data_IF_285907865142
#
_entry.id   IF_285907865142
#
_cell.length_a   1.000
_cell.length_b   1.000
_cell.length_c   1.000
_cell.angle_alpha   90.00
_cell.angle_beta   90.00
_cell.angle_gamma   90.00
#
_symmetry.space_group_name_H-M   'P 1'
#
loop_
_entity.id
_entity.type
_entity.pdbx_description
1 polymer ?
#
# COMPACT_ATOMS: atom_id res chain seq x y z
N UNK A 1 -71.47 3.25 -12.90
CA UNK A 1 -70.31 3.92 -11.32
C UNK A 1 -69.32 2.64 -11.03
N UNK A 2 -69.47 1.22 -10.58
CA UNK A 2 -69.22 0.16 -10.02
C UNK A 2 -67.51 -0.07 -10.95
N UNK A 3 -68.15 -0.39 -12.07
CA UNK A 3 -66.74 -0.78 -12.83
C UNK A 3 -65.85 0.00 -12.91
N UNK A 4 -65.75 1.69 -12.78
CA UNK A 4 -64.62 2.24 -12.92
C UNK A 4 -63.32 2.24 -11.60
N UNK A 5 -64.02 1.74 -10.75
CA UNK A 5 -64.10 2.30 -9.49
C UNK A 5 -62.66 0.72 -8.84
N UNK A 6 -63.54 -0.42 -9.77
CA UNK A 6 -62.61 -1.65 -9.55
C UNK A 6 -61.46 -1.35 -10.21
N UNK A 7 -61.41 -0.97 -11.74
CA UNK A 7 -60.25 -0.64 -12.64
C UNK A 7 -59.23 0.22 -11.88
N UNK A 8 -59.38 1.20 -11.29
CA UNK A 8 -58.83 2.42 -10.57
C UNK A 8 -57.85 1.77 -9.42
N UNK A 9 -58.82 0.40 -8.44
CA UNK A 9 -57.99 0.04 -7.45
C UNK A 9 -56.66 -1.05 -8.23
N UNK A 10 -57.06 -1.97 -9.22
CA UNK A 10 -56.01 -2.57 -10.23
C UNK A 10 -54.78 -1.76 -10.43
N UNK A 11 -55.35 -0.61 -10.89
CA UNK A 11 -54.01 0.18 -11.36
C UNK A 11 -53.39 0.48 -10.59
N UNK A 12 -53.97 0.95 -9.49
CA UNK A 12 -53.13 1.55 -8.30
C UNK A 12 -52.39 0.52 -7.67
N UNK A 13 -52.22 -1.00 -7.06
CA UNK A 13 -51.93 -2.09 -6.95
C UNK A 13 -50.38 -2.90 -7.53
N UNK A 14 -51.19 -2.59 -8.77
CA UNK A 14 -49.77 -2.90 -9.85
C UNK A 14 -48.83 -1.49 -9.94
N UNK A 15 -48.97 -0.46 -10.08
CA UNK A 15 -47.89 0.18 -9.53
C UNK A 15 -47.36 0.43 -8.70
N UNK A 16 -48.16 0.08 -7.15
CA UNK A 16 -47.33 -0.21 -6.15
C UNK A 16 -46.48 -1.38 -6.25
N UNK A 17 -46.77 -2.68 -6.73
CA UNK A 17 -46.09 -3.39 -7.41
C UNK A 17 -44.82 -3.16 -7.84
N UNK A 18 -44.65 -2.71 -8.77
CA UNK A 18 -43.63 -2.06 -9.59
C UNK A 18 -42.83 -1.30 -8.74
N UNK A 19 -43.29 -0.07 -7.93
CA UNK A 19 -42.63 0.35 -7.28
C UNK A 19 -41.55 0.04 -6.28
N UNK A 20 -42.48 -1.05 -5.52
CA UNK A 20 -41.34 -1.85 -4.46
C UNK A 20 -40.73 -3.02 -5.03
N UNK A 21 -40.81 -3.33 -6.29
CA UNK A 21 -39.09 -4.06 -7.24
C UNK A 21 -38.27 -3.11 -7.81
N UNK A 22 -38.77 -1.87 -7.90
CA UNK A 22 -37.29 -0.97 -8.34
C UNK A 22 -36.27 -1.03 -7.12
N UNK A 23 -36.57 -1.12 -5.93
CA UNK A 23 -36.19 -1.25 -4.87
C UNK A 23 -34.93 -2.17 -3.89
N UNK A 24 -34.51 -3.52 -4.69
CA UNK A 24 -34.13 -4.32 -4.69
C UNK A 24 -32.63 -3.54 -5.12
N UNK A 25 -32.02 -2.89 -4.46
CA UNK A 25 -30.26 -2.95 -4.22
C UNK A 25 -30.01 -3.94 -4.69
N UNK A 26 -28.93 -4.50 -5.45
CA UNK A 26 -28.56 -6.24 -5.37
C UNK A 26 -27.56 -5.50 -4.55
N UNK A 27 -27.44 -5.89 -3.61
CA UNK A 27 -26.48 -5.63 -2.36
C UNK A 27 -25.66 -7.21 -3.24
N UNK A 28 -24.80 -7.10 -4.00
CA UNK A 28 -23.81 -7.80 -4.63
C UNK A 28 -22.79 -8.37 -3.12
N UNK A 29 -23.62 -9.28 -3.26
CA UNK A 29 -23.17 -10.68 -2.36
C UNK A 29 -21.89 -11.44 -2.40
N UNK A 30 -20.74 -10.31 -2.79
CA UNK A 30 -19.87 -11.22 -3.22
C UNK A 30 -19.00 -11.02 -1.40
N UNK A 31 -18.59 -12.75 -1.52
CA UNK A 31 -17.60 -13.09 -0.92
C UNK A 31 -16.31 -12.48 -0.67
N UNK A 32 -15.99 -11.41 0.42
CA UNK A 32 -14.70 -10.54 0.13
C UNK A 32 -13.53 -11.15 1.13
N UNK A 33 -12.42 -11.60 0.47
CA UNK A 33 -11.20 -11.83 1.36
C UNK A 33 -10.31 -10.53 1.89
N UNK A 34 -10.33 -10.50 3.27
CA UNK A 34 -9.12 -9.33 3.63
C UNK A 34 -7.88 -9.49 3.63
N UNK A 35 -6.88 -9.20 3.43
CA UNK A 35 -5.33 -9.64 3.08
C UNK A 35 -4.41 -8.41 3.67
N UNK A 36 -4.29 -8.87 5.37
CA UNK A 36 -2.82 -7.87 5.51
C UNK A 36 -1.52 -7.93 4.92
N UNK A 37 -1.38 -6.58 4.40
CA UNK A 37 -0.41 -6.69 3.48
C UNK A 37 1.27 -6.41 4.56
N UNK A 38 0.83 -5.90 5.95
CA UNK A 38 1.54 -4.98 6.91
C UNK A 38 1.98 -5.86 7.57
N UNK A 39 3.58 -5.97 7.98
CA UNK A 39 4.74 -6.43 9.12
C UNK A 39 4.13 -5.40 10.18
N UNK A 40 4.36 -6.41 11.66
CA UNK A 40 4.33 -6.19 13.26
C UNK A 40 5.43 -5.27 13.35
N UNK A 41 5.10 -4.22 13.89
CA UNK A 41 6.21 -3.61 14.70
C UNK A 41 6.63 -4.39 15.43
N UNK A 42 7.62 -4.38 15.82
CA UNK A 42 8.66 -4.93 17.10
C UNK A 42 10.11 -4.72 17.44
N UNK A 43 10.94 -5.22 18.18
CA UNK A 43 12.19 -4.96 18.01
C UNK A 43 13.06 -5.62 16.42
N UNK A 44 11.97 -6.52 15.91
CA UNK A 44 12.55 -6.74 15.09
C UNK A 44 12.62 -6.35 13.50
N UNK A 45 11.94 -5.08 13.66
CA UNK A 45 10.90 -4.50 12.90
C UNK A 45 12.32 -3.82 12.10
N UNK A 46 12.59 -4.39 10.76
CA UNK A 46 13.88 -3.69 9.95
C UNK A 46 13.25 -2.22 9.27
N UNK A 47 14.42 -1.42 9.94
CA UNK A 47 14.63 0.01 9.16
C UNK A 47 15.91 0.34 8.35
N UNK A 48 15.71 1.38 7.96
CA UNK A 48 16.73 1.91 6.83
C UNK A 48 18.16 2.06 7.76
N UNK A 49 19.35 1.44 7.67
CA UNK A 49 20.57 1.55 8.22
C UNK A 49 21.10 2.56 9.10
N UNK A 50 20.40 3.62 9.03
CA UNK A 50 20.64 4.98 9.75
C UNK A 50 19.64 5.61 10.49
N UNK A 51 18.37 4.55 10.76
CA UNK A 51 17.18 5.35 10.86
C UNK A 51 16.81 4.60 12.38
N UNK A 52 16.30 5.65 13.49
CA UNK A 52 16.10 4.92 14.79
C UNK A 52 15.51 3.48 14.69
N UNK A 53 15.19 2.58 15.18
CA UNK A 53 14.38 1.34 15.06
C UNK A 53 13.26 1.99 16.11
N UNK A 54 12.28 0.87 15.86
CA UNK A 54 10.55 0.95 16.87
C UNK A 54 11.78 0.61 18.54
N UNK A 55 10.83 1.15 19.36
CA UNK A 55 11.01 0.72 20.88
C UNK A 55 9.75 0.73 21.26
N UNK A 56 9.03 0.19 22.29
CA UNK A 56 7.93 -0.21 22.60
C UNK A 56 8.34 0.07 24.35
N UNK A 57 7.89 1.12 25.50
CA UNK A 57 8.08 1.20 26.52
C UNK A 57 6.75 0.62 27.38
N UNK A 58 6.57 -0.66 28.41
CA UNK A 58 5.87 0.13 29.32
C UNK A 58 5.45 0.44 29.86
N UNK A 59 4.64 1.21 30.13
CA UNK A 59 4.28 2.10 31.34
C UNK A 59 3.62 1.93 32.66
N UNK A 60 2.30 0.48 32.25
CA UNK A 60 2.09 -0.31 33.28
C UNK A 60 1.71 -1.60 32.35
N UNK A 61 1.37 -2.43 33.53
CA UNK A 61 0.63 -3.67 32.98
C UNK A 61 0.52 -4.75 34.11
N UNK A 62 -0.71 -4.76 34.62
CA UNK A 62 -1.89 -5.40 35.61
C UNK A 62 -2.39 -4.98 36.29
N UNK A 63 -2.77 -5.92 37.71
CA UNK A 63 -4.41 -5.73 37.61
C UNK A 63 -4.21 -4.24 38.76
N UNK A 64 -4.78 -3.45 38.40
CA UNK A 64 -5.13 -2.03 39.74
C UNK A 64 -5.64 -2.00 41.46
N UNK A 65 -5.53 -1.15 42.27
CA UNK A 65 -5.71 -1.39 43.22
C UNK A 65 -7.42 -1.38 43.40
N UNK A 66 -8.05 -1.09 42.18
CA UNK A 66 -9.64 -1.01 41.68
C UNK A 66 -9.66 -2.48 41.21
N UNK A 67 -8.85 -3.33 40.65
CA UNK A 67 -9.42 -4.87 40.61
C UNK A 67 -9.83 -4.62 39.29
N UNK A 68 -9.56 -3.89 38.40
CA UNK A 68 -9.62 -4.26 36.75
C UNK A 68 -8.13 -4.00 36.16
N UNK A 69 -7.80 -4.75 35.45
CA UNK A 69 -6.80 -5.06 34.41
C UNK A 69 -6.78 -3.70 33.59
N UNK A 70 -5.18 -3.41 33.59
CA UNK A 70 -4.43 -2.46 33.09
C UNK A 70 -3.44 -2.92 32.60
N UNK A 71 -3.13 -2.20 30.90
CA UNK A 71 -2.35 -2.32 30.27
C UNK A 71 -2.10 -1.20 29.10
N UNK A 72 -0.83 -0.28 29.15
CA UNK A 72 -0.55 0.94 28.69
C UNK A 72 0.99 1.10 28.01
N UNK A 73 1.24 1.11 26.96
CA UNK A 73 2.66 1.29 26.36
C UNK A 73 3.13 2.95 25.87
N UNK A 74 4.22 3.46 26.08
CA UNK A 74 4.86 4.21 24.85
C UNK A 74 5.45 3.71 23.90
N UNK A 75 5.59 4.28 22.84
CA UNK A 75 6.40 4.12 21.30
C UNK A 75 6.72 4.86 20.97
N UNK A 76 8.43 4.50 20.52
CA UNK A 76 9.15 5.79 19.68
C UNK A 76 9.65 4.82 18.52
N UNK A 77 9.19 5.75 16.75
CA UNK A 77 10.37 5.19 15.96
C UNK A 77 10.21 6.38 15.05
N UNK A 78 11.44 5.79 13.26
CA UNK A 78 11.58 6.64 12.67
C UNK A 78 10.04 6.34 11.93
N UNK A 79 9.56 8.07 11.36
CA UNK A 79 8.30 7.60 10.12
C UNK A 79 8.96 6.71 8.92
N UNK A 80 9.95 6.56 8.57
CA UNK A 80 10.44 5.80 7.61
C UNK A 80 11.19 3.74 8.42
N UNK A 81 10.16 3.48 8.08
CA UNK A 81 10.77 1.60 8.46
C UNK A 81 9.29 0.79 8.75
N UNK A 82 9.88 -0.52 9.22
CA UNK A 82 8.58 -1.25 9.01
C UNK A 82 7.68 -1.50 7.54
N UNK A 83 6.60 -1.84 7.40
CA UNK A 83 5.65 -0.98 6.82
C UNK A 83 5.03 0.49 6.73
N UNK A 84 5.06 0.86 5.60
CA UNK A 84 5.13 2.57 5.98
C UNK A 84 5.01 3.43 5.00
N UNK A 85 4.40 4.65 4.94
CA UNK A 85 3.97 5.47 3.66
C UNK A 85 5.45 6.53 3.38
N UNK A 86 5.85 6.99 2.57
CA UNK A 86 6.51 7.92 1.99
C UNK A 86 5.65 9.16 1.12
N UNK A 87 5.71 9.99 1.88
CA UNK A 87 4.76 11.37 1.72
C UNK A 87 5.37 12.54 0.97
N UNK A 88 4.73 12.63 0.05
CA UNK A 88 5.48 13.47 -1.19
C UNK A 88 7.19 14.67 -0.88
N UNK A 89 7.11 14.95 0.39
CA UNK A 89 7.75 16.07 1.10
C UNK A 89 8.51 15.49 1.23
N UNK A 90 8.90 14.37 1.80
CA UNK A 90 10.00 13.54 1.70
C UNK A 90 11.22 13.69 0.92
N UNK A 91 10.96 13.58 -0.47
CA UNK A 91 11.97 13.70 -1.52
C UNK A 91 11.43 14.97 -2.39
N UNK A 92 10.22 16.17 -1.83
CA UNK A 92 9.95 17.07 -2.53
C UNK A 92 9.47 18.42 -1.67
N UNK A 93 10.54 19.16 -1.41
CA UNK A 93 9.97 20.38 -0.67
C UNK A 93 8.88 21.05 -0.56
N UNK A 94 8.01 21.04 -1.80
CA UNK A 94 6.33 21.61 -2.45
C UNK A 94 5.87 20.44 -1.86
N UNK A 95 5.97 19.42 -2.04
CA UNK A 95 5.26 18.38 -2.16
C UNK A 95 4.04 18.56 -0.24
N UNK A 96 3.27 17.41 -0.43
CA UNK A 96 2.17 17.16 0.65
C UNK A 96 3.05 16.26 1.63
N UNK A 97 2.80 16.88 2.83
CA UNK A 97 2.92 15.87 4.45
C UNK A 97 1.95 14.78 4.32
N UNK A 98 2.20 13.97 5.29
CA UNK A 98 1.37 12.73 5.23
C UNK A 98 0.40 12.68 5.90
N UNK A 99 -0.44 13.85 6.75
CA UNK A 99 -1.72 14.05 6.67
C UNK A 99 -2.55 15.08 5.93
N UNK A 100 -1.37 15.22 4.85
CA UNK A 100 -2.39 16.50 3.69
C UNK A 100 -2.45 15.45 2.41
N UNK A 101 -2.37 14.35 2.24
CA UNK A 101 -1.99 13.06 1.26
C UNK A 101 -3.92 12.94 1.37
N UNK A 102 -4.09 13.35 -0.05
CA UNK A 102 -5.63 12.67 -0.42
C UNK A 102 -6.23 11.00 0.04
N UNK A 103 -7.21 11.20 0.18
CA UNK A 103 -7.63 9.69 0.16
C UNK A 103 -7.74 9.05 -0.60
N UNK A 104 -7.83 9.57 -2.10
CA UNK A 104 -7.90 8.86 -3.36
C UNK A 104 -6.54 7.95 -3.40
N UNK A 105 -5.33 9.15 -3.03
CA UNK A 105 -4.43 8.32 -3.18
C UNK A 105 -4.18 7.08 -2.08
N UNK A 106 -4.24 6.40 -1.12
CA UNK A 106 -4.82 5.91 0.16
C UNK A 106 -5.86 5.02 -0.14
N UNK A 107 -6.69 4.88 -0.83
CA UNK A 107 -7.84 4.28 -1.03
C UNK A 107 -8.46 4.03 -2.47
N UNK A 108 -8.22 2.82 -3.24
CA UNK A 108 -8.81 2.80 -4.79
C UNK A 108 -8.16 1.76 -5.37
N UNK A 109 -8.73 1.47 -6.15
CA UNK A 109 -8.51 0.26 -6.88
C UNK A 109 -6.92 -0.21 -7.28
N UNK A 110 -6.58 -1.05 -7.08
CA UNK A 110 -4.99 -1.76 -7.45
C UNK A 110 -4.43 -2.48 -8.36
N UNK A 111 -3.87 -2.51 -8.85
CA UNK A 111 -3.16 -3.98 -9.55
C UNK A 111 -1.97 -3.85 -9.03
N UNK A 112 -1.55 -5.39 -9.50
CA UNK A 112 -0.32 -6.01 -8.58
C UNK A 112 0.90 -6.33 -10.04
N UNK A 113 2.18 -6.04 -10.58
CA UNK A 113 3.19 -6.22 -11.11
C UNK A 113 4.38 -7.27 -10.51
N UNK A 114 4.03 -8.26 -10.94
CA UNK A 114 4.83 -9.54 -10.38
C UNK A 114 5.95 -9.88 -11.02
N UNK A 115 7.42 -9.14 -10.85
CA UNK A 115 8.96 -9.18 -11.21
C UNK A 115 9.24 -10.32 -10.50
N UNK A 116 9.25 -11.23 -9.58
CA UNK A 116 9.72 -12.10 -7.93
C UNK A 116 10.72 -12.93 -8.96
N UNK A 117 10.07 -13.35 -10.26
CA UNK A 117 11.07 -14.12 -10.73
C UNK A 117 12.33 -14.07 -11.33
N UNK A 118 12.68 -12.64 -11.83
CA UNK A 118 13.49 -11.97 -12.00
C UNK A 118 14.34 -11.23 -10.92
N UNK A 119 13.40 -10.45 -9.92
CA UNK A 119 14.14 -9.81 -8.75
C UNK A 119 14.74 -11.06 -7.67
N UNK A 120 14.35 -12.87 -8.06
CA UNK A 120 14.76 -13.51 -6.87
C UNK A 120 16.34 -14.04 -7.13
N UNK A 121 16.38 -14.00 -8.74
CA UNK A 121 17.39 -14.46 -9.66
C UNK A 121 18.84 -12.58 -9.27
N UNK A 122 18.63 -12.36 -9.03
CA UNK A 122 19.19 -10.45 -9.02
C UNK A 122 18.57 -9.53 -8.08
N UNK A 123 19.42 -9.87 -7.01
CA UNK A 123 19.47 -9.12 -5.56
C UNK A 123 19.18 -7.13 -6.06
N UNK A 124 19.92 -6.83 -6.48
CA UNK A 124 19.69 -5.31 -7.57
C UNK A 124 19.10 -5.46 -8.87
N UNK A 125 17.52 -6.11 -9.14
CA UNK A 125 17.11 -6.28 -10.45
C UNK A 125 16.43 -4.66 -10.45
N UNK A 126 16.90 -4.00 -11.17
CA UNK A 126 15.72 -2.76 -11.29
C UNK A 126 14.64 -3.22 -12.05
N UNK A 127 13.53 -2.89 -11.58
CA UNK A 127 11.86 -3.16 -12.34
C UNK A 127 11.85 -1.80 -13.53
N UNK A 128 11.64 -2.50 -14.53
CA UNK A 128 11.89 -1.55 -15.92
C UNK A 128 10.38 -1.25 -16.71
N UNK A 129 10.67 -0.75 -17.64
CA UNK A 129 9.69 -0.11 -18.42
C UNK A 129 8.67 -1.66 -19.08
N UNK A 130 9.45 -2.35 -19.38
CA UNK A 130 9.26 -3.45 -19.86
C UNK A 130 8.52 -4.58 -19.08
N UNK A 131 8.86 -4.56 -17.70
CA UNK A 131 8.01 -5.39 -16.91
C UNK A 131 6.97 -4.70 -16.67
N UNK A 132 6.42 -3.34 -16.48
CA UNK A 132 4.91 -2.88 -16.51
C UNK A 132 4.12 -3.00 -17.82
N UNK A 133 5.04 -3.07 -19.09
CA UNK A 133 4.31 -2.96 -20.55
C UNK A 133 4.01 -4.39 -20.70
N UNK A 134 4.89 -5.44 -20.37
CA UNK A 134 4.60 -7.25 -20.15
C UNK A 134 3.15 -7.27 -19.62
N UNK A 135 3.00 -6.25 -18.14
CA UNK A 135 1.45 -6.48 -17.46
C UNK A 135 0.12 -5.91 -18.31
N UNK A 136 0.59 -4.74 -18.89
CA UNK A 136 -0.68 -4.44 -19.95
C UNK A 136 -0.89 -5.64 -21.24
N UNK A 137 0.02 -5.49 -21.37
CA UNK A 137 0.04 -6.76 -22.81
C UNK A 137 -0.66 -7.90 -22.36
N UNK A 138 -0.23 -8.24 -21.08
CA UNK A 138 -0.79 -9.70 -20.52
C UNK A 138 -2.11 -9.74 -20.15
N UNK A 139 -2.43 -8.44 -19.93
CA UNK A 139 -4.03 -7.79 -19.12
C UNK A 139 -4.82 -6.86 -20.46
N UNK A 140 -3.94 -6.81 -22.24
CA UNK A 140 -4.93 -5.92 -23.17
C UNK A 140 -5.51 -4.90 -22.57
N UNK A 141 -5.04 -4.26 -21.59
CA UNK A 141 -5.38 -2.69 -21.09
C UNK A 141 -3.99 -1.90 -20.41
N UNK A 142 -4.46 -0.95 -20.47
CA UNK A 142 -3.28 0.05 -20.00
C UNK A 142 -4.22 -0.12 -18.48
N UNK A 143 -2.36 0.26 -17.82
CA UNK A 143 -2.73 0.38 -16.16
C UNK A 143 -4.00 1.84 -15.93
N UNK A 144 -5.08 1.19 -14.90
CA UNK A 144 -6.39 2.14 -15.06
C UNK A 144 -6.16 3.63 -14.38
N UNK A 145 -6.59 4.73 -14.81
CA UNK A 145 -6.01 5.54 -13.54
C UNK A 145 -6.46 5.33 -12.48
N UNK A 146 -6.17 6.39 -11.68
CA UNK A 146 -5.88 6.19 -10.18
C UNK A 146 -5.81 4.93 -9.62
N UNK A 147 -5.36 3.99 -10.38
CA UNK A 147 -4.73 2.89 -9.80
C UNK A 147 -3.90 2.87 -8.64
N UNK A 148 -3.80 2.19 -7.70
CA UNK A 148 -2.91 2.01 -6.91
C UNK A 148 -1.97 0.71 -7.72
N UNK A 149 -0.30 1.11 -7.60
CA UNK A 149 0.40 -0.03 -8.69
C UNK A 149 1.42 -0.66 -7.76
N UNK A 150 1.17 -1.78 -7.14
CA UNK A 150 2.05 -2.56 -6.54
C UNK A 150 3.37 -3.34 -7.20
N UNK A 151 4.29 -3.55 -7.02
CA UNK A 151 5.42 -4.28 -7.33
C UNK A 151 6.10 -5.50 -6.38
N UNK A 152 5.73 -6.75 -7.04
CA UNK A 152 5.88 -7.71 -6.26
C UNK A 152 7.28 -8.25 -6.60
N UNK A 153 8.46 -8.25 -5.66
CA UNK A 153 9.85 -8.54 -6.08
C UNK A 153 10.01 -9.89 -4.92
N UNK A 154 8.94 -10.48 -4.25
CA UNK A 154 9.34 -11.87 -3.84
C UNK A 154 10.04 -11.81 -2.41
N UNK A 155 10.57 -10.73 -2.08
CA UNK A 155 11.64 -10.31 -1.12
C UNK A 155 11.07 -10.08 0.48
N UNK A 156 9.36 -10.16 0.66
CA UNK A 156 9.29 -9.90 1.75
C UNK A 156 9.38 -11.23 2.52
N UNK A 157 9.27 -12.37 1.51
CA UNK A 157 9.53 -13.85 2.61
C UNK A 157 10.78 -14.06 3.23
N UNK A 158 11.55 -12.98 3.04
CA UNK A 158 13.07 -12.86 3.83
C UNK A 158 13.08 -11.84 4.52
N UNK A 159 11.93 -10.97 5.17
CA UNK A 159 11.77 -10.46 6.37
C UNK A 159 11.12 -11.28 7.50
N UNK A 160 12.00 -11.04 8.43
CA UNK A 160 13.03 -10.16 9.51
C UNK A 160 14.16 -10.05 9.30
N UNK A 161 14.92 -11.10 8.30
CA UNK A 161 16.06 -11.65 8.20
C UNK A 161 17.01 -10.38 7.30
N UNK A 162 18.07 -9.29 8.22
CA UNK A 162 18.30 -8.36 7.81
C UNK A 162 19.35 -8.53 6.53
N UNK A 163 19.98 -9.80 6.97
CA UNK A 163 20.77 -9.96 5.60
C UNK A 163 19.98 -10.09 4.48
N UNK A 164 19.57 -11.07 4.50
CA UNK A 164 18.64 -11.84 3.42
C UNK A 164 17.81 -10.59 2.75
N UNK A 165 17.19 -9.68 3.70
CA UNK A 165 16.02 -8.40 2.74
C UNK A 165 16.93 -7.49 2.59
N UNK A 166 17.85 -6.75 3.06
CA UNK A 166 18.56 -5.68 2.92
C UNK A 166 19.67 -6.07 2.41
N UNK A 167 20.25 -7.31 2.04
CA UNK A 167 22.16 -7.27 2.25
C UNK A 167 22.54 -7.12 3.03
N UNK A 168 22.85 -6.70 4.07
CA UNK A 168 23.34 -6.53 5.55
C UNK A 168 22.69 -6.34 7.24
N UNK A 169 23.07 -6.54 8.27
CA UNK A 169 22.46 -6.23 9.05
C UNK A 169 23.54 -5.37 9.72
N UNK A 170 24.22 -4.43 9.67
CA UNK A 170 25.16 -3.33 9.52
C UNK A 170 24.22 -2.33 9.68
N UNK A 171 24.63 -1.19 10.99
CA UNK A 171 23.83 0.20 10.93
C UNK A 171 24.97 1.33 11.01
N UNK A 172 24.26 2.02 10.56
CA UNK A 172 25.03 3.44 10.25
C UNK A 172 25.69 3.97 8.52
N UNK A 173 26.18 4.88 8.76
CA UNK A 173 26.74 5.45 7.78
C UNK A 173 27.34 4.39 6.42
N UNK A 174 28.01 3.51 6.90
CA UNK A 174 29.17 2.71 6.36
C UNK A 174 28.27 2.02 5.28
N UNK A 175 27.11 1.19 6.33
CA UNK A 175 26.36 0.32 5.72
C UNK A 175 25.22 1.03 4.97
N UNK A 176 25.43 1.89 4.25
CA UNK A 176 24.35 2.18 3.39
C UNK A 176 24.54 1.26 1.84
N UNK A 177 25.79 1.67 1.73
CA UNK A 177 26.64 1.04 0.26
C UNK A 177 26.91 -0.63 0.53
N UNK A 178 26.54 -1.23 1.70
CA UNK A 178 26.19 -3.03 1.59
C UNK A 178 24.90 -3.11 1.20
N UNK A 179 23.55 -2.20 1.25
CA UNK A 179 22.32 -2.15 0.74
C UNK A 179 21.90 -3.18 -0.61
N UNK A 180 21.62 -3.91 -1.12
CA UNK A 180 21.18 -4.89 -1.69
C UNK A 180 20.14 -5.56 -1.83
N UNK A 181 18.89 -5.00 -2.60
CA UNK A 181 17.79 -5.33 -2.36
C UNK A 181 16.97 -4.91 -4.20
N UNK A 182 15.80 -4.79 -4.72
CA UNK A 182 15.27 -4.66 -6.11
C UNK A 182 14.67 -3.90 -5.55
N UNK A 183 14.57 -3.08 -6.48
CA UNK A 183 13.88 -1.61 -6.53
C UNK A 183 13.12 -0.99 -8.00
N UNK A 184 12.18 0.10 -8.53
CA UNK A 184 11.85 0.67 -9.40
C UNK A 184 13.05 1.45 -10.12
N UNK A 185 13.46 1.24 -11.79
CA UNK A 185 14.20 2.05 -12.06
C UNK A 185 14.07 3.39 -12.42
N UNK A 186 14.42 4.39 -12.31
CA UNK A 186 14.43 5.62 -13.03
C UNK A 186 13.82 6.10 -14.15
N UNK A 187 14.02 4.94 -14.33
CA UNK A 187 13.79 5.09 -16.49
C UNK A 187 11.70 4.36 -15.88
N UNK A 188 11.10 3.52 -15.60
CA UNK A 188 10.14 3.17 -15.30
C UNK A 188 9.10 4.39 -14.59
N UNK A 189 9.87 5.01 -13.32
CA UNK A 189 9.48 5.83 -12.60
C UNK A 189 9.03 7.04 -13.67
N UNK A 190 9.91 7.59 -14.26
CA UNK A 190 9.62 8.68 -15.25
C UNK A 190 8.61 8.26 -16.23
N UNK A 191 8.29 6.97 -16.62
CA UNK A 191 7.38 6.44 -18.27
C UNK A 191 6.45 6.42 -17.22
N UNK A 192 5.98 5.98 -15.72
CA UNK A 192 4.88 5.70 -15.15
C UNK A 192 4.42 7.40 -15.50
N UNK A 193 4.91 8.63 -14.91
CA UNK A 193 4.44 10.15 -14.31
C UNK A 193 4.24 10.12 -15.73
N UNK A 194 5.20 10.17 -16.83
CA UNK A 194 4.71 10.43 -18.21
C UNK A 194 3.61 10.32 -18.80
N UNK A 195 3.35 8.85 -18.73
CA UNK A 195 2.06 7.69 -19.58
C UNK A 195 0.74 7.26 -18.73
N UNK A 196 1.04 7.56 -17.46
CA UNK A 196 -0.56 6.82 -15.94
C UNK A 196 -0.83 8.26 -15.70
N UNK A 197 -1.52 7.95 -14.81
CA UNK A 197 -2.17 8.70 -14.21
C UNK A 197 -2.89 7.84 -13.00
N UNK A 198 -1.19 7.83 -12.00
CA UNK A 198 -0.82 6.70 -10.79
C UNK A 198 -1.84 7.47 -10.12
N UNK A 199 -2.18 6.53 -8.41
CA UNK A 199 -2.95 7.36 -7.52
C UNK A 199 -1.58 7.29 -6.45
N UNK A 200 -0.77 5.98 -6.53
CA UNK A 200 0.19 5.76 -5.42
C UNK A 200 1.11 4.48 -6.04
N UNK A 201 2.30 4.46 -5.68
CA UNK A 201 2.87 2.77 -5.65
C UNK A 201 3.31 2.13 -4.11
N UNK A 202 3.60 0.81 -4.66
CA UNK A 202 3.81 -0.17 -3.47
C UNK A 202 4.71 -1.15 -3.42
N UNK A 203 5.94 -1.29 -2.77
CA UNK A 203 6.38 -2.57 -3.07
C UNK A 203 6.93 -3.04 -1.56
N UNK A 204 7.23 -4.36 -1.63
CA UNK A 204 7.76 -5.19 -0.95
C UNK A 204 8.89 -5.31 -0.66
N UNK A 205 9.95 -4.24 -0.53
CA UNK A 205 11.29 -3.87 -0.43
C UNK A 205 11.70 -2.86 0.57
N UNK A 206 12.54 -2.86 1.44
CA UNK A 206 12.92 -1.80 2.18
C UNK A 206 12.81 -0.44 1.40
N UNK A 207 12.71 0.08 0.46
CA UNK A 207 12.74 1.34 -0.63
C UNK A 207 11.83 1.03 -2.16
N UNK A 208 11.54 2.03 -2.42
CA UNK A 208 11.21 2.04 -3.66
C UNK A 208 12.46 1.91 -4.79
N UNK A 209 13.01 2.19 -4.33
CA UNK A 209 14.59 2.70 -5.26
C UNK A 209 14.80 1.23 -4.86
N UNK A 210 16.32 1.11 -5.40
CA UNK A 210 16.32 -0.40 -5.39
C UNK A 210 18.10 -0.24 -4.26
N UNK A 211 18.53 -1.20 -3.58
CA UNK A 211 19.60 -0.92 -2.38
C UNK A 211 20.52 -0.07 -2.61
N UNK A 212 21.16 -0.21 -4.23
CA UNK A 212 22.93 0.35 -4.31
C UNK A 212 22.50 2.26 -5.34
N UNK A 213 21.13 2.95 -4.82
CA UNK A 213 20.46 3.78 -5.08
C UNK A 213 21.54 4.82 -4.08
N UNK A 214 22.20 6.06 -5.01
CA UNK A 214 22.96 6.82 -4.34
C UNK A 214 21.93 8.31 -4.48
N UNK A 215 21.35 8.39 -5.70
CA UNK A 215 20.50 9.40 -6.00
C UNK A 215 18.80 9.56 -5.33
N UNK A 216 18.61 8.18 -5.57
CA UNK A 216 17.00 7.67 -5.05
C UNK A 216 15.73 8.68 -5.75
N UNK A 217 16.05 8.15 -7.14
CA UNK A 217 16.19 9.29 -8.49
C UNK A 217 14.56 8.72 -8.71
N UNK A 218 13.88 7.39 -8.26
CA UNK A 218 12.22 6.92 -8.84
C UNK A 218 11.49 7.63 -7.14
N UNK A 219 12.50 7.77 -6.11
CA UNK A 219 11.38 8.73 -4.76
C UNK A 219 11.54 10.24 -5.93
N UNK A 220 12.23 11.06 -6.58
CA UNK A 220 12.11 12.53 -6.21
C UNK A 220 11.36 12.85 -7.41
N UNK A 221 11.31 11.46 -8.24
CA UNK A 221 10.59 11.20 -10.00
C UNK A 221 9.11 11.43 -8.92
N UNK A 222 8.69 10.55 -8.55
CA UNK A 222 7.59 10.16 -8.07
C UNK A 222 6.99 10.85 -6.91
N UNK A 223 7.79 11.12 -5.70
CA UNK A 223 7.07 11.92 -4.80
C UNK A 223 6.99 13.75 -5.51
N UNK A 224 7.80 13.85 -6.14
CA UNK A 224 8.02 15.27 -7.02
C UNK A 224 6.60 15.26 -7.95
N UNK A 225 5.72 14.41 -7.96
CA UNK A 225 4.16 14.48 -8.71
C UNK A 225 3.29 14.51 -7.98
N UNK A 226 3.77 14.16 -6.60
CA UNK A 226 2.85 13.92 -5.47
C UNK A 226 1.88 12.32 -5.54
N UNK A 227 2.86 11.66 -5.73
CA UNK A 227 2.26 10.26 -5.93
C UNK A 227 3.42 9.74 -4.76
N UNK A 228 2.67 9.15 -3.63
CA UNK A 228 3.10 8.69 -2.40
C UNK A 228 3.42 7.43 -2.60
N UNK A 229 4.72 6.43 -1.98
CA UNK A 229 5.10 5.01 -2.27
C UNK A 229 4.39 4.42 -0.42
N UNK A 230 3.99 3.14 -0.80
CA UNK A 230 4.40 2.28 0.36
C UNK A 230 5.41 1.33 0.46
N UNK A 231 6.46 0.92 1.52
CA UNK A 231 7.47 0.27 1.39
C UNK A 231 7.05 -1.25 2.55
N UNK A 232 7.85 -2.14 2.52
CA UNK A 232 7.83 -2.91 3.17
C UNK A 232 6.87 -3.78 3.43
N UNK A 233 5.95 -4.14 2.22
CA UNK A 233 4.74 -4.32 1.91
C UNK A 233 4.63 -6.22 2.06
N UNK A 234 4.24 -7.21 2.25
CA UNK A 234 3.94 -7.95 2.58
C UNK A 234 2.54 -8.81 1.65
N UNK A 235 3.18 -10.48 1.94
CA UNK A 235 1.87 -11.08 1.43
C UNK A 235 1.24 -10.71 -0.03
N UNK A 236 2.10 -9.94 -1.07
CA UNK A 236 1.88 -9.91 -1.97
C UNK A 236 1.08 -10.99 -3.00
N UNK A 237 2.14 -11.71 -2.95
CA UNK A 237 2.31 -13.54 -3.39
C UNK A 237 0.57 -13.76 -3.23
N UNK A 238 -0.29 -13.32 -2.14
CA UNK A 238 -1.64 -13.91 -2.54
C UNK A 238 -2.60 -12.93 -3.01
N UNK A 239 -2.36 -11.85 -4.04
CA UNK A 239 -3.25 -10.82 -4.51
C UNK A 239 -3.20 -11.07 -5.89
N UNK A 240 -4.33 -11.68 -6.59
CA UNK A 240 -4.57 -11.09 -8.02
C UNK A 240 -3.96 -10.22 -8.41
N UNK A 241 -3.26 -10.22 -10.06
CA UNK A 241 -2.70 -9.38 -10.20
C UNK A 241 -3.78 -7.90 -11.07
N UNK A 242 -5.32 -8.12 -11.08
CA UNK A 242 -5.72 -7.10 -10.86
C UNK A 242 -7.38 -7.29 -10.18
N UNK A 243 -7.88 -6.35 -10.33
CA UNK A 243 -9.70 -7.22 -9.56
C UNK A 243 -9.70 -6.86 -7.96
N UNK A 244 -8.87 -6.23 -7.41
CA UNK A 244 -8.60 -6.04 -6.11
C UNK A 244 -8.70 -4.44 -5.44
N UNK A 245 -8.92 -3.92 -4.19
CA UNK A 245 -8.49 -2.70 -3.89
C UNK A 245 -7.49 -2.43 -2.93
N UNK A 246 -6.95 -1.75 -2.65
CA UNK A 246 -6.15 -0.99 -1.43
C UNK A 246 -6.59 -0.42 -0.38
N UNK A 247 -6.89 -0.08 0.88
CA UNK A 247 -7.00 0.76 2.35
C UNK A 247 -5.57 0.77 2.61
N UNK A 248 -4.98 1.82 2.51
CA UNK A 248 -3.80 2.18 3.56
C UNK A 248 -3.73 3.25 4.15
N UNK A 249 -4.20 3.51 5.41
CA UNK A 249 -4.46 4.98 6.02
C UNK A 249 -3.32 4.79 7.20
N UNK A 250 -2.31 5.26 7.00
CA UNK A 250 -1.20 6.12 8.34
C UNK A 250 -1.23 6.60 8.94
N UNK A 251 -0.52 6.64 9.76
CA UNK A 251 -0.86 7.55 10.94
C UNK A 251 -0.87 8.89 10.64
N UNK A 252 -1.83 9.83 10.96
CA UNK A 252 -2.16 11.15 10.93
C UNK A 252 -1.51 12.08 11.42
N UNK A 253 -0.19 12.41 10.92
CA UNK A 253 1.12 13.42 12.01
C UNK A 253 1.00 14.16 10.52
N UNK A 254 0.70 15.34 11.19
CA UNK A 254 1.10 16.78 11.04
C UNK A 254 2.27 17.34 10.78
N UNK A 255 2.78 17.58 9.54
CA UNK A 255 4.38 17.69 8.84
C UNK A 255 4.99 16.90 8.38
N UNK A 256 4.43 15.35 8.74
CA UNK A 256 5.15 14.24 8.70
C UNK A 256 5.62 13.82 7.28
N UNK A 257 7.06 13.50 7.28
CA UNK A 257 7.68 12.98 5.85
C UNK A 257 6.90 11.87 5.27
N UNK A 258 6.82 10.73 6.63
CA UNK A 258 5.90 9.35 6.34
C UNK A 258 5.47 9.06 7.19
N UNK A 259 4.71 7.98 7.55
CA UNK A 259 4.52 7.37 9.32
C UNK A 259 3.73 5.96 8.69
N UNK A 260 4.03 5.05 9.51
CA UNK A 260 3.42 3.29 10.08
C UNK A 260 2.32 3.39 9.46
N UNK A 261 1.93 2.42 8.80
CA UNK A 261 0.61 1.91 8.04
C UNK A 261 0.33 0.53 7.94
N UNK A 262 -1.09 0.55 8.03
CA UNK A 262 -1.82 -0.47 7.75
C UNK A 262 -2.12 -0.82 6.65
N UNK A 263 -1.35 -1.73 5.81
CA UNK A 263 -1.92 -1.53 4.54
C UNK A 263 -3.40 -2.93 4.09
N UNK A 264 -4.32 -2.73 4.16
CA UNK A 264 -5.22 -4.03 3.29
C UNK A 264 -5.65 -4.32 1.78
N UNK A 265 -5.35 -5.78 1.92
CA UNK A 265 -6.21 -5.45 0.15
C UNK A 265 -7.59 -6.46 0.49
N UNK A 266 -8.83 -5.73 -0.24
CA UNK A 266 -9.84 -6.58 -0.52
C UNK A 266 -9.76 -6.83 -2.06
N UNK A 267 -9.76 -8.49 -1.98
CA UNK A 267 -9.82 -9.72 -3.04
C UNK A 267 -11.51 -10.16 -2.92
N UNK A 268 -11.37 -10.02 -4.07
CA UNK A 268 -13.20 -10.70 -4.53
C UNK A 268 -13.05 -11.96 -4.86
N UNK A 269 -13.56 -12.92 -4.16
CA UNK A 269 -13.34 -14.62 -3.52
C UNK A 269 -14.72 -14.62 -4.97
#
# INVERSE_FOLDING_TARGET
>A
MKTYLFKSILIAEVLLIVLLSSCQNKVDDYAYEMIDLSHSYSGETLYWVTATPFQLDTVFKGFTDKGYFYCANDFRTAEHGGTHIDAPIHFNEQGQSVDEIPLYRLVGAAIKIDVSANALEDQDYLISIEDIKNWENTHQKMIPDQSIVLFETGYSKFYPDAIAYMGTDQRGEDAVKELHFPGLSKEAAQWLVENRIIASVGIDTPSIDYGQSSLFESHVILLGQNIPAFENLTQLNKLPEDGFSITALPMKIEEGSGAPVRVIAKVKV
#
